data_IF_280376330791
#
_entry.id   IF_280376330791
#
_cell.length_a   1.000
_cell.length_b   1.000
_cell.length_c   1.000
_cell.angle_alpha   90.00
_cell.angle_beta   90.00
_cell.angle_gamma   90.00
#
_symmetry.space_group_name_H-M   'P 1'
#
loop_
_entity.id
_entity.type
_entity.pdbx_description
1 polymer ?
#
# COMPACT_ATOMS: atom_id res chain seq x y z
N UNK A 1 -38.25 32.34 7.17
CA UNK A 1 -37.78 31.34 6.40
C UNK A 1 -37.61 32.41 5.62
N UNK A 2 -36.86 32.08 4.38
CA UNK A 2 -36.51 31.68 3.37
C UNK A 2 -35.43 30.65 3.21
N UNK A 3 -35.93 29.55 2.43
CA UNK A 3 -35.48 28.27 1.42
C UNK A 3 -33.91 27.68 1.73
N UNK A 4 -34.87 26.05 2.11
CA UNK A 4 -33.74 25.03 1.60
C UNK A 4 -32.79 25.20 0.36
N UNK A 5 -31.78 25.20 0.61
CA UNK A 5 -30.70 25.25 -0.32
C UNK A 5 -30.65 23.65 -0.96
N UNK A 6 -31.30 23.73 -2.05
CA UNK A 6 -30.70 22.49 -3.32
C UNK A 6 -29.66 21.98 -2.76
N UNK A 7 -28.73 21.16 -1.91
CA UNK A 7 -27.48 20.50 -1.66
C UNK A 7 -28.10 19.98 -3.91
N UNK A 8 -27.32 20.33 -4.55
CA UNK A 8 -26.97 19.59 -5.71
C UNK A 8 -26.59 18.14 -4.89
N UNK A 9 -27.23 17.28 -5.47
CA UNK A 9 -26.69 15.75 -5.11
C UNK A 9 -26.03 15.89 -6.51
N UNK A 10 -24.38 15.39 -6.67
CA UNK A 10 -23.74 15.18 -7.85
C UNK A 10 -24.10 13.49 -8.21
N UNK A 11 -24.39 13.31 -9.45
CA UNK A 11 -25.34 12.20 -10.09
C UNK A 11 -24.34 11.25 -10.05
N UNK A 12 -23.01 11.11 -9.94
CA UNK A 12 -21.94 10.42 -9.98
C UNK A 12 -22.02 9.56 -8.25
N UNK A 13 -22.54 10.27 -7.15
CA UNK A 13 -22.13 9.61 -5.85
C UNK A 13 -23.89 9.14 -5.78
N UNK A 14 -25.06 9.46 -6.47
CA UNK A 14 -25.97 8.34 -6.35
C UNK A 14 -25.63 7.08 -6.86
N UNK A 15 -24.82 7.29 -8.35
CA UNK A 15 -24.96 6.29 -8.64
C UNK A 15 -24.27 5.08 -7.69
N UNK A 16 -23.01 5.62 -7.39
CA UNK A 16 -22.16 4.62 -6.58
C UNK A 16 -22.53 4.16 -5.24
N UNK A 17 -23.94 5.11 -4.49
CA UNK A 17 -24.38 4.87 -3.28
C UNK A 17 -25.35 3.32 -3.59
N UNK A 18 -25.75 3.91 -5.76
CA UNK A 18 -27.09 2.56 -5.68
C UNK A 18 -26.22 1.14 -6.08
N UNK A 19 -25.19 1.26 -6.51
CA UNK A 19 -24.14 0.15 -7.02
C UNK A 19 -23.32 -0.60 -5.40
N UNK A 20 -23.44 0.11 -4.61
CA UNK A 20 -23.02 -0.07 -3.18
C UNK A 20 -24.49 -0.93 -2.51
N UNK A 21 -25.34 -0.26 -2.57
CA UNK A 21 -26.80 -0.88 -2.20
C UNK A 21 -26.85 -2.66 -3.01
N UNK A 22 -26.65 -2.56 -4.33
CA UNK A 22 -26.68 -3.67 -4.77
C UNK A 22 -25.85 -4.85 -5.11
N UNK A 23 -24.42 -4.40 -4.70
CA UNK A 23 -23.59 -4.75 -3.95
C UNK A 23 -23.76 -6.13 -2.62
N UNK A 24 -24.34 -4.97 -1.73
CA UNK A 24 -24.67 -5.61 -0.62
C UNK A 24 -25.99 -6.70 -0.85
N UNK A 25 -26.50 -6.41 -1.81
CA UNK A 25 -27.85 -7.25 -1.76
C UNK A 25 -27.51 -8.36 -2.22
N UNK A 26 -26.51 -8.43 -3.25
CA UNK A 26 -26.00 -9.72 -3.80
C UNK A 26 -25.38 -10.24 -2.74
N UNK A 27 -24.27 -10.09 -2.03
CA UNK A 27 -23.45 -10.73 -0.91
C UNK A 27 -22.12 -11.63 -2.13
N UNK A 28 -21.72 -10.65 -3.19
CA UNK A 28 -20.53 -11.54 -3.56
C UNK A 28 -19.85 -12.41 -2.44
N UNK A 29 -19.42 -11.84 -1.22
CA UNK A 29 -18.36 -12.38 -0.22
C UNK A 29 -19.15 -14.09 0.49
N UNK A 30 -20.25 -13.94 0.30
CA UNK A 30 -20.88 -15.28 0.61
C UNK A 30 -20.90 -16.23 -0.79
N UNK A 31 -20.16 -15.64 -1.71
CA UNK A 31 -20.40 -16.80 -2.88
C UNK A 31 -19.08 -16.69 -3.60
N UNK A 32 -18.28 -16.11 -3.24
CA UNK A 32 -16.76 -15.78 -3.93
C UNK A 32 -15.72 -16.88 -2.51
N UNK A 33 -15.34 -17.98 -2.47
CA UNK A 33 -14.51 -18.65 -1.81
C UNK A 33 -13.25 -18.53 -1.30
N UNK A 34 -12.82 -17.56 -1.76
CA UNK A 34 -11.28 -17.06 -1.52
C UNK A 34 -10.78 -16.01 -2.02
N UNK A 35 -10.13 -14.91 -0.62
CA UNK A 35 -10.03 -13.60 -1.13
C UNK A 35 -8.82 -13.32 -2.25
N UNK A 36 -8.16 -14.70 -2.64
CA UNK A 36 -7.45 -14.87 -3.66
C UNK A 36 -7.49 -14.65 -4.76
N UNK A 37 -9.26 -14.93 -5.11
CA UNK A 37 -9.68 -15.15 -6.65
C UNK A 37 -10.23 -13.89 -7.05
N UNK A 38 -9.10 -13.47 -7.80
CA UNK A 38 -9.27 -12.24 -8.47
C UNK A 38 -10.14 -11.68 -9.72
N UNK A 39 -10.43 -11.05 -10.32
CA UNK A 39 -11.12 -10.42 -11.44
C UNK A 39 -10.62 -9.78 -11.62
N UNK A 40 -10.24 -9.03 -12.89
CA UNK A 40 -9.82 -7.83 -13.50
C UNK A 40 -11.00 -6.82 -14.01
N UNK A 41 -11.09 -5.60 -14.19
CA UNK A 41 -12.25 -4.51 -14.43
C UNK A 41 -10.95 -3.38 -15.38
N UNK A 42 -11.12 -3.46 -16.55
CA UNK A 42 -10.51 -2.16 -16.75
C UNK A 42 -11.48 -0.62 -17.14
N UNK A 43 -10.59 0.13 -16.61
CA UNK A 43 -11.21 1.41 -16.30
C UNK A 43 -12.24 2.27 -18.06
N UNK A 44 -13.16 1.98 -18.46
CA UNK A 44 -13.24 2.26 -19.83
C UNK A 44 -12.91 4.23 -19.81
N UNK A 45 -12.57 4.62 -19.17
CA UNK A 45 -12.04 6.27 -19.25
C UNK A 45 -10.74 6.69 -19.32
N UNK A 46 -9.85 5.28 -17.92
CA UNK A 46 -9.12 5.32 -18.31
C UNK A 46 -7.48 4.70 -19.33
N UNK A 47 -8.28 3.27 -19.36
CA UNK A 47 -7.75 2.15 -20.02
C UNK A 47 -6.67 1.55 -18.95
N UNK A 48 -6.89 1.82 -17.84
CA UNK A 48 -6.30 1.07 -16.51
C UNK A 48 -7.24 -0.19 -15.85
N UNK A 49 -6.20 -1.21 -15.91
CA UNK A 49 -6.80 -2.34 -15.09
C UNK A 49 -7.10 -1.88 -13.84
N UNK A 50 -7.89 -2.77 -13.01
CA UNK A 50 -7.77 -2.41 -11.72
C UNK A 50 -8.34 -4.12 -11.61
N UNK A 51 -7.33 -5.05 -10.55
CA UNK A 51 -7.09 -6.23 -9.89
C UNK A 51 -7.81 -6.19 -8.94
N UNK A 52 -9.37 -6.80 -8.52
CA UNK A 52 -10.39 -7.21 -7.54
C UNK A 52 -10.36 -8.36 -6.99
N UNK A 53 -10.69 -8.23 -5.58
CA UNK A 53 -11.00 -9.69 -4.79
C UNK A 53 -12.03 -8.64 -3.92
N UNK A 54 -13.09 -9.72 -3.66
CA UNK A 54 -13.74 -9.89 -2.52
C UNK A 54 -13.42 -10.35 -0.93
N UNK A 55 -14.06 -9.73 -0.14
CA UNK A 55 -13.27 -10.29 1.22
C UNK A 55 -15.30 -10.44 2.11
N UNK A 56 -15.17 -10.81 2.70
CA UNK A 56 -16.38 -11.04 3.76
C UNK A 56 -16.31 -12.60 4.43
N UNK A 57 -15.79 -13.16 4.37
CA UNK A 57 -15.77 -14.76 4.51
C UNK A 57 -15.77 -14.78 6.25
N UNK A 58 -14.81 -14.12 6.45
CA UNK A 58 -14.75 -14.17 7.87
C UNK A 58 -15.09 -13.19 9.09
N UNK A 59 -16.03 -12.41 8.46
CA UNK A 59 -17.02 -11.61 8.94
C UNK A 59 -16.04 -10.26 9.58
N UNK A 60 -14.94 -9.84 9.79
CA UNK A 60 -13.90 -8.76 10.45
C UNK A 60 -13.98 -7.86 9.23
N UNK A 61 -14.06 -7.92 7.74
CA UNK A 61 -13.99 -6.71 7.05
C UNK A 61 -15.04 -7.27 6.06
N UNK A 62 -16.24 -7.00 5.38
CA UNK A 62 -16.99 -7.21 4.55
C UNK A 62 -16.63 -6.31 3.10
N UNK A 63 -16.74 -6.39 2.08
CA UNK A 63 -16.61 -5.48 1.06
C UNK A 63 -15.18 -6.04 -0.71
N UNK A 64 -15.05 -4.95 -1.13
CA UNK A 64 -14.32 -4.91 -1.76
C UNK A 64 -13.22 -4.10 -2.22
N UNK A 65 -11.82 -4.94 -2.47
CA UNK A 65 -10.52 -4.40 -2.82
C UNK A 65 -10.43 -3.90 -4.79
N UNK A 66 -9.74 -3.62 -4.95
CA UNK A 66 -9.49 -2.99 -6.32
C UNK A 66 -8.25 -2.29 -6.25
N UNK A 67 -7.41 -3.20 -6.71
CA UNK A 67 -5.72 -2.69 -7.07
C UNK A 67 -5.33 -1.88 -8.27
N UNK A 68 -5.44 -0.84 -8.27
CA UNK A 68 -5.27 -0.17 -9.84
C UNK A 68 -3.86 -0.36 -10.38
N UNK A 69 -3.77 -0.92 -11.69
CA UNK A 69 -2.88 -0.89 -12.27
C UNK A 69 -1.46 -2.10 -12.18
N UNK A 70 -0.62 -1.87 -12.80
CA UNK A 70 0.83 -2.85 -12.18
C UNK A 70 1.12 -2.49 -11.10
N UNK A 71 1.35 -0.86 -10.44
CA UNK A 71 1.73 -0.85 -8.94
C UNK A 71 0.72 -1.33 -7.94
N UNK A 72 -0.55 -1.47 -8.04
CA UNK A 72 -1.58 -2.46 -7.21
C UNK A 72 -1.70 -3.14 -7.01
N UNK A 73 -1.48 -3.71 -7.91
CA UNK A 73 -1.44 -5.46 -8.47
C UNK A 73 0.07 -5.91 -7.66
N UNK A 74 1.34 -5.20 -7.93
CA UNK A 74 2.40 -5.05 -6.79
C UNK A 74 1.82 -5.13 -5.47
N UNK A 75 1.21 -4.52 -4.85
CA UNK A 75 1.04 -4.04 -3.52
C UNK A 75 -0.06 -5.37 -3.26
N UNK A 76 -0.50 -5.58 -3.84
CA UNK A 76 -1.76 -7.11 -3.48
C UNK A 76 -1.02 -8.31 -3.68
N UNK A 77 -0.03 -8.64 -3.93
CA UNK A 77 1.21 -9.95 -4.13
C UNK A 77 2.10 -9.29 -2.91
N UNK A 78 2.38 -8.51 -3.04
CA UNK A 78 3.37 -8.04 -1.54
C UNK A 78 2.62 -8.42 -0.40
N UNK A 79 1.28 -8.11 -0.27
CA UNK A 79 0.23 -8.31 1.11
C UNK A 79 -0.07 -9.43 0.62
N UNK A 80 -0.24 -10.52 -0.39
CA UNK A 80 -0.55 -11.92 -0.39
C UNK A 80 0.28 -12.94 -0.06
N UNK A 81 1.78 -12.47 -0.98
CA UNK A 81 2.80 -13.00 -0.61
C UNK A 81 3.63 -12.90 0.82
N UNK A 82 3.50 -12.46 1.43
CA UNK A 82 3.93 -11.90 2.85
C UNK A 82 4.38 -13.25 3.34
N UNK A 83 5.95 -13.78 3.98
CA UNK A 83 5.82 -15.05 5.08
C UNK A 83 6.07 -14.72 6.06
N UNK A 84 6.11 -13.18 6.73
CA UNK A 84 6.30 -12.04 7.41
C UNK A 84 4.97 -11.87 8.41
N UNK A 85 4.52 -12.73 9.59
CA UNK A 85 3.77 -11.85 10.62
C UNK A 85 3.46 -10.67 10.21
N UNK A 86 2.47 -10.26 10.03
CA UNK A 86 2.09 -8.24 9.97
C UNK A 86 2.16 -7.71 11.47
N UNK A 87 2.18 -8.57 13.10
CA UNK A 87 3.27 -7.64 13.82
C UNK A 87 4.68 -7.49 13.81
N UNK A 88 5.69 -8.66 13.08
CA UNK A 88 7.03 -8.43 12.96
C UNK A 88 7.24 -7.32 10.94
N UNK A 89 6.18 -7.39 10.71
CA UNK A 89 5.95 -6.18 9.88
C UNK A 89 5.00 -5.48 9.71
N UNK A 90 5.08 -4.41 10.40
CA UNK A 90 3.96 -3.18 10.02
C UNK A 90 3.97 -2.23 9.27
N UNK A 91 4.99 -1.81 8.22
CA UNK A 91 5.24 -1.42 7.58
C UNK A 91 4.39 -2.14 6.18
N UNK A 92 3.94 -3.13 6.26
CA UNK A 92 3.08 -3.95 5.10
C UNK A 92 1.53 -2.51 4.56
N UNK A 93 1.23 -2.75 6.26
CA UNK A 93 0.06 -1.60 5.89
C UNK A 93 -0.10 -0.46 5.76
N UNK A 94 1.13 -0.08 5.24
CA UNK A 94 1.59 1.76 4.64
C UNK A 94 1.73 1.46 3.53
N UNK A 95 2.18 0.35 3.22
CA UNK A 95 2.66 0.60 1.69
C UNK A 95 1.41 0.01 0.71
N UNK A 96 0.06 -0.40 1.11
CA UNK A 96 -0.98 -0.75 0.73
C UNK A 96 -1.35 0.73 -0.94
N UNK A 97 -1.73 -0.32 -1.79
CA UNK A 97 -2.33 0.89 -3.04
C UNK A 97 -3.22 0.24 -3.18
N UNK A 98 -4.43 0.89 -2.75
CA UNK A 98 -6.09 -0.01 -3.31
C UNK A 98 -6.91 0.73 -3.45
N UNK A 99 -8.31 0.40 -3.61
CA UNK A 99 -9.13 1.50 -3.38
C UNK A 99 -10.32 0.31 -3.22
N UNK A 100 -11.17 0.97 -1.79
CA UNK A 100 -12.25 -0.10 -1.31
C UNK A 100 -13.48 0.82 -1.61
N UNK A 101 -14.26 -0.56 -1.38
CA UNK A 101 -15.51 -0.53 -1.10
C UNK A 101 -16.19 -1.71 0.30
N UNK A 102 -16.32 -0.57 1.20
CA UNK A 102 -16.62 -1.63 2.57
C UNK A 102 -18.03 -1.14 2.90
N UNK A 103 -18.52 -2.28 3.90
CA UNK A 103 -19.42 -2.15 4.68
C UNK A 103 -19.32 -2.14 6.42
N UNK A 104 -19.49 -1.23 6.69
CA UNK A 104 -18.76 -0.51 8.34
C UNK A 104 -19.98 -0.63 9.30
N UNK A 105 -19.86 -0.20 10.57
CA UNK A 105 -21.01 -0.03 11.60
C UNK A 105 -20.20 1.25 11.76
N UNK A 106 -21.19 1.97 11.87
CA UNK A 106 -22.12 3.68 12.22
C UNK A 106 -20.79 4.10 12.87
N UNK A 107 -19.88 3.23 13.67
CA UNK A 107 -18.98 4.12 14.77
C UNK A 107 -17.95 4.25 13.90
N UNK A 108 -17.08 3.31 12.91
CA UNK A 108 -16.17 3.68 12.10
C UNK A 108 -15.96 4.65 10.48
N UNK A 109 -17.76 5.56 10.51
CA UNK A 109 -17.54 6.30 10.09
C UNK A 109 -17.13 7.70 10.40
N UNK A 110 -16.22 8.03 9.66
CA UNK A 110 -15.77 9.57 10.45
C UNK A 110 -16.69 10.85 9.99
N UNK A 111 -16.68 11.91 10.26
CA UNK A 111 -17.35 13.23 9.20
C UNK A 111 -17.52 13.29 8.09
N UNK A 112 -16.66 12.72 7.43
CA UNK A 112 -16.14 13.32 6.31
C UNK A 112 -17.11 12.12 5.12
N UNK A 113 -17.35 10.91 6.07
CA UNK A 113 -17.56 9.65 5.13
C UNK A 113 -19.26 10.16 5.35
N UNK A 114 -20.01 10.48 6.58
CA UNK A 114 -21.64 10.88 6.83
C UNK A 114 -21.62 11.73 5.93
N UNK A 115 -20.86 12.85 5.63
CA UNK A 115 -21.36 14.07 4.67
C UNK A 115 -21.42 13.18 3.31
N UNK A 116 -20.19 12.35 2.68
CA UNK A 116 -20.71 11.71 1.33
C UNK A 116 -21.83 10.94 1.20
N UNK A 117 -22.82 10.10 2.60
CA UNK A 117 -23.94 9.40 2.28
C UNK A 117 -24.97 10.53 2.03
N UNK A 118 -24.94 11.25 3.18
CA UNK A 118 -25.65 13.09 2.92
C UNK A 118 -25.97 13.28 1.44
N UNK A 119 -24.68 13.90 0.70
CA UNK A 119 -24.66 14.55 -0.54
C UNK A 119 -24.60 13.42 -1.57
N UNK A 120 -25.04 12.24 -1.47
CA UNK A 120 -25.86 11.31 -2.56
C UNK A 120 -27.67 11.31 -2.36
N UNK A 121 -28.01 12.06 -0.87
CA UNK A 121 -29.00 12.01 -0.66
C UNK A 121 -29.92 10.48 -0.19
N UNK A 122 -28.68 9.54 0.41
CA UNK A 122 -28.77 8.23 1.71
C UNK A 122 -29.37 8.23 2.33
N UNK A 123 -30.16 7.41 2.64
CA UNK A 123 -30.48 7.47 4.98
C UNK A 123 -30.01 5.70 4.88
N UNK A 124 -29.32 4.91 5.82
CA UNK A 124 -29.16 3.82 6.01
C UNK A 124 -29.42 3.83 7.57
N UNK A 125 -30.28 2.94 7.41
CA UNK A 125 -30.80 2.35 8.75
C UNK A 125 -30.00 0.95 9.05
N UNK A 126 -29.40 0.53 10.26
CA UNK A 126 -28.97 -0.67 10.50
C UNK A 126 -27.16 -0.79 10.96
N UNK A 127 -26.38 -2.02 11.02
CA UNK A 127 -25.48 -2.39 11.49
C UNK A 127 -24.28 -2.33 10.25
N UNK A 128 -24.69 -1.51 9.02
CA UNK A 128 -23.86 -2.21 7.48
C UNK A 128 -24.14 -0.63 7.12
N UNK A 129 -23.06 -0.05 6.83
CA UNK A 129 -22.92 1.84 5.60
C UNK A 129 -22.06 1.53 5.22
N UNK A 130 -22.22 1.71 3.63
CA UNK A 130 -21.70 1.72 2.40
C UNK A 130 -19.86 2.92 2.82
N UNK A 131 -18.68 2.67 2.87
CA UNK A 131 -17.58 3.51 3.11
C UNK A 131 -16.75 3.04 1.67
N UNK A 132 -16.37 3.98 1.43
CA UNK A 132 -15.27 4.08 0.33
C UNK A 132 -13.94 4.65 0.63
N UNK A 133 -13.10 3.89 0.53
CA UNK A 133 -11.41 4.42 1.12
C UNK A 133 -10.72 4.20 0.18
N UNK A 134 -9.79 4.96 -0.17
CA UNK A 134 -8.38 4.67 -1.20
C UNK A 134 -7.15 4.65 -0.36
N UNK A 135 -6.37 3.94 -0.31
CA UNK A 135 -4.87 3.64 0.57
C UNK A 135 -4.21 3.96 -0.68
N UNK A 136 -3.29 4.81 -0.47
CA UNK A 136 -1.81 5.17 -1.13
C UNK A 136 -1.00 4.66 -0.16
N UNK A 137 0.65 4.38 -0.82
CA UNK A 137 1.51 3.88 0.16
C UNK A 137 2.29 5.48 0.51
N UNK A 138 2.30 5.29 2.10
CA UNK A 138 2.79 6.28 2.79
C UNK A 138 1.78 7.35 3.18
N UNK A 139 0.61 7.35 2.67
CA UNK A 139 -0.61 8.11 2.89
C UNK A 139 -1.37 7.87 4.05
N UNK A 140 -2.45 8.50 4.88
CA UNK A 140 -3.01 8.49 5.92
C UNK A 140 -4.72 7.95 4.87
N UNK A 141 -5.29 7.06 5.41
CA UNK A 141 -6.18 6.41 4.57
C UNK A 141 -7.71 7.70 4.35
N UNK A 142 -7.51 8.22 3.03
CA UNK A 142 -8.69 9.23 2.59
C UNK A 142 -9.25 8.56 1.83
N UNK A 143 -10.36 9.61 1.27
CA UNK A 143 -11.37 9.38 0.16
C UNK A 143 -10.72 9.00 -1.22
N UNK A 144 -11.78 8.36 -2.10
CA UNK A 144 -11.00 8.65 -3.45
C UNK A 144 -11.93 9.60 -3.62
N UNK A 145 -11.10 9.95 -4.94
CA UNK A 145 -11.68 11.11 -5.73
C UNK A 145 -12.88 10.75 -7.03
N UNK A 146 -12.99 11.61 -7.37
CA UNK A 146 -14.62 11.28 -8.62
C UNK A 146 -14.18 10.05 -9.61
N UNK A 147 -12.95 10.79 -9.89
CA UNK A 147 -12.61 9.67 -10.54
C UNK A 147 -12.84 8.23 -10.11
N UNK A 148 -12.05 7.50 -9.14
CA UNK A 148 -11.91 6.62 -8.84
C UNK A 148 -13.06 5.95 -7.81
N UNK A 149 -14.02 7.01 -7.58
CA UNK A 149 -15.38 6.43 -7.20
C UNK A 149 -16.17 5.82 -8.34
N UNK A 150 -15.78 6.17 -9.44
CA UNK A 150 -16.45 5.61 -10.54
C UNK A 150 -15.51 4.11 -10.80
N UNK A 151 -14.46 4.20 -10.64
CA UNK A 151 -13.63 2.87 -10.57
C UNK A 151 -14.21 2.03 -9.49
N UNK A 152 -14.64 2.10 -8.54
CA UNK A 152 -15.18 1.99 -7.60
C UNK A 152 -16.62 1.26 -7.84
N UNK A 153 -17.57 2.05 -8.51
CA UNK A 153 -18.72 1.76 -9.00
C UNK A 153 -18.68 0.51 -10.00
N UNK A 154 -17.55 0.69 -10.88
CA UNK A 154 -17.54 -0.70 -11.84
C UNK A 154 -16.68 -1.70 -11.52
N UNK A 155 -15.90 -1.71 -10.37
CA UNK A 155 -15.53 -2.97 -9.79
C UNK A 155 -16.31 -3.49 -9.18
N UNK A 156 -17.59 -2.47 -8.27
CA UNK A 156 -18.82 -3.90 -7.85
C UNK A 156 -19.85 -3.89 -8.67
N UNK A 157 -20.06 -3.44 -9.90
CA UNK A 157 -21.00 -3.88 -10.99
C UNK A 157 -20.26 -5.04 -11.52
N UNK A 158 -18.94 -5.35 -11.72
CA UNK A 158 -18.33 -6.78 -12.14
C UNK A 158 -18.44 -7.84 -11.43
N UNK A 159 -18.14 -7.36 -9.90
CA UNK A 159 -18.07 -8.29 -8.93
C UNK A 159 -19.72 -8.71 -9.13
N UNK A 160 -20.68 -8.28 -9.09
CA UNK A 160 -21.96 -9.05 -9.08
C UNK A 160 -22.50 -10.05 -9.86
N UNK A 161 -21.37 -9.80 -11.09
CA UNK A 161 -21.56 -10.73 -12.44
C UNK A 161 -20.31 -11.39 -12.33
N UNK A 162 -19.46 -11.49 -11.46
CA UNK A 162 -18.57 -12.50 -11.33
C UNK A 162 -19.67 -13.06 -10.04
N UNK A 163 -20.22 -13.10 -9.33
CA UNK A 163 -20.65 -13.70 -8.13
C UNK A 163 -21.75 -14.80 -8.75
N UNK A 164 -22.39 -14.20 -10.16
CA UNK A 164 -23.35 -15.20 -10.75
C UNK A 164 -22.57 -16.25 -11.73
N UNK A 165 -21.62 -15.91 -12.37
CA UNK A 165 -20.50 -17.12 -12.52
C UNK A 165 -20.05 -18.19 -12.05
N UNK A 166 -19.62 -17.83 -10.58
CA UNK A 166 -19.22 -18.35 -9.85
C UNK A 166 -20.45 -19.39 -9.03
N UNK A 167 -21.63 -18.74 -9.01
CA UNK A 167 -22.87 -19.80 -8.52
C UNK A 167 -23.09 -20.92 -9.61
N UNK A 168 -22.87 -20.26 -10.82
CA UNK A 168 -22.67 -21.52 -12.27
C UNK A 168 -21.99 -22.19 -12.38
N UNK A 169 -20.70 -21.67 -11.64
CA UNK A 169 -19.51 -22.43 -11.93
C UNK A 169 -18.58 -22.57 -11.30
N UNK A 170 -17.98 -23.34 -9.94
CA UNK A 170 -16.84 -23.12 -8.88
C UNK A 170 -15.29 -23.21 -9.58
N UNK A 171 -15.58 -23.07 -10.57
CA UNK A 171 -13.98 -23.00 -11.53
C UNK A 171 -14.03 -21.53 -12.13
N UNK A 172 -14.75 -20.44 -12.05
CA UNK A 172 -15.39 -19.91 -12.91
C UNK A 172 -13.95 -17.91 -12.89
N UNK A 173 -13.11 -17.98 -12.18
CA UNK A 173 -12.01 -17.67 -11.69
C UNK A 173 -10.80 -18.24 -11.61
N UNK A 174 -10.99 -19.57 -12.14
CA UNK A 174 -9.56 -20.65 -11.38
C UNK A 174 -9.10 -20.22 -13.24
N UNK A 175 -7.69 -19.67 -13.39
CA UNK A 175 -6.76 -20.23 -13.83
C UNK A 175 -5.12 -19.80 -13.70
N UNK A 176 -4.46 -20.73 -13.85
CA UNK A 176 -3.15 -20.93 -13.96
C UNK A 176 -2.37 -19.54 -13.87
N UNK A 177 -2.19 -18.83 -14.87
CA UNK A 177 -1.36 -17.62 -15.44
C UNK A 177 -2.50 -16.21 -15.41
N UNK A 178 -3.66 -16.49 -16.06
CA UNK A 178 -4.12 -15.55 -16.51
C UNK A 178 -5.92 -15.14 -15.60
N UNK A 179 -5.94 -13.84 -15.60
CA UNK A 179 -7.01 -13.26 -14.70
C UNK A 179 -8.28 -13.01 -15.70
N UNK A 180 -9.38 -13.32 -15.21
CA UNK A 180 -10.62 -12.93 -15.90
C UNK A 180 -10.96 -11.33 -15.97
N UNK A 181 -10.56 -10.65 -16.84
CA UNK A 181 -11.04 -9.58 -17.53
C UNK A 181 -12.37 -8.86 -18.23
N UNK A 182 -12.75 -8.00 -17.64
CA UNK A 182 -14.04 -7.40 -17.63
C UNK A 182 -13.60 -5.76 -18.43
N UNK A 183 -14.78 -5.74 -19.84
CA UNK A 183 -14.16 -4.33 -20.78
C UNK A 183 -15.93 -4.53 -20.95
N UNK A 184 -16.19 -2.97 -20.95
CA UNK A 184 -17.01 -2.39 -21.59
C UNK A 184 -17.19 -2.06 -22.87
N UNK A 185 -17.90 -2.90 -23.68
CA UNK A 185 -18.31 -3.26 -25.14
C UNK A 185 -18.80 -1.46 -25.33
N UNK A 186 -19.16 -1.23 -26.54
CA UNK A 186 -18.88 0.13 -27.59
C UNK A 186 -20.83 0.72 -27.40
N UNK A 187 -21.41 -0.84 -26.93
CA UNK A 187 -23.16 -0.59 -26.30
C UNK A 187 -23.44 -0.86 -24.97
N UNK A 188 -22.24 -0.42 -24.33
CA UNK A 188 -22.20 -0.30 -22.69
C UNK A 188 -22.60 -1.23 -22.15
N UNK A 189 -22.39 -2.81 -22.11
CA UNK A 189 -22.44 -3.95 -21.84
C UNK A 189 -20.94 -4.37 -21.01
N UNK A 190 -20.78 -5.34 -19.89
CA UNK A 190 -19.53 -5.95 -19.74
C UNK A 190 -19.70 -7.10 -20.64
N UNK A 191 -18.32 -7.10 -21.09
CA UNK A 191 -17.41 -8.84 -21.75
C UNK A 191 -16.40 -9.09 -20.88
N UNK A 192 -16.53 -10.29 -21.07
CA UNK A 192 -15.21 -11.09 -20.31
C UNK A 192 -14.19 -11.40 -21.15
N UNK A 193 -12.53 -11.61 -20.79
CA UNK A 193 -12.16 -12.64 -21.89
C UNK A 193 -10.65 -12.77 -20.24
N UNK A 194 -10.34 -14.04 -21.08
CA UNK A 194 -8.89 -14.55 -19.86
C UNK A 194 -7.88 -13.62 -20.53
N UNK A 195 -7.27 -12.90 -20.11
CA UNK A 195 -5.75 -12.40 -19.97
C UNK A 195 -4.75 -12.29 -18.94
N UNK A 196 -3.79 -11.98 -19.54
CA UNK A 196 -1.89 -12.21 -18.94
C UNK A 196 -2.31 -11.49 -17.29
N UNK A 197 -1.82 -12.01 -16.39
CA UNK A 197 -1.53 -11.25 -15.37
C UNK A 197 -0.33 -10.04 -15.78
N UNK A 198 -0.24 -8.96 -15.36
CA UNK A 198 0.84 -7.96 -15.64
C UNK A 198 2.46 -8.58 -15.27
N UNK A 199 3.30 -8.37 -16.45
CA UNK A 199 4.21 -8.43 -15.88
C UNK A 199 5.15 -8.01 -14.62
N UNK A 200 5.81 -8.98 -13.85
CA UNK A 200 7.01 -8.44 -13.02
C UNK A 200 7.95 -7.77 -12.88
N UNK A 201 8.24 -7.78 -14.11
CA UNK A 201 9.82 -7.32 -14.95
C UNK A 201 10.08 -5.65 -13.99
N UNK A 202 10.87 -5.60 -13.12
CA UNK A 202 11.34 -4.35 -12.36
C UNK A 202 11.37 -3.23 -13.93
N UNK A 203 10.78 -3.00 -13.90
CA UNK A 203 9.95 -1.63 -14.63
C UNK A 203 10.82 -0.22 -13.88
N UNK A 204 11.00 -0.28 -12.38
CA UNK A 204 11.93 0.91 -11.81
C UNK A 204 12.75 0.35 -11.08
N UNK A 205 13.56 -1.17 -11.50
CA UNK A 205 14.59 -1.05 -10.15
C UNK A 205 15.15 0.30 -9.59
N UNK A 206 15.85 0.74 -8.57
CA UNK A 206 16.47 1.78 -8.35
C UNK A 206 17.56 1.92 -9.46
N UNK A 207 18.26 3.10 -9.57
CA UNK A 207 19.30 3.35 -10.20
C UNK A 207 20.67 2.77 -9.09
N UNK A 208 21.32 2.11 -9.68
CA UNK A 208 22.47 2.04 -8.53
C UNK A 208 23.75 3.55 -8.32
N UNK A 209 23.69 3.20 -7.06
CA UNK A 209 24.46 4.53 -6.32
C UNK A 209 25.64 5.14 -6.71
N UNK A 210 26.27 5.90 -7.26
CA UNK A 210 27.48 6.71 -7.76
C UNK A 210 28.42 6.60 -6.39
N UNK A 211 29.29 5.42 -6.87
CA UNK A 211 30.42 5.26 -5.35
C UNK A 211 31.51 6.05 -5.08
N UNK A 212 31.57 7.26 -6.18
CA UNK A 212 32.18 8.40 -5.69
C UNK A 212 32.76 8.49 -4.24
N UNK A 213 31.46 9.15 -3.75
CA UNK A 213 32.27 9.36 -1.88
C UNK A 213 32.44 8.17 -1.18
N UNK A 214 32.14 6.68 -1.45
CA UNK A 214 32.56 5.67 -0.99
C UNK A 214 34.29 5.80 -1.23
N UNK A 215 34.52 6.18 -2.49
CA UNK A 215 36.31 5.67 -2.88
C UNK A 215 37.00 6.99 -2.04
N UNK A 216 36.41 8.22 -1.33
CA UNK A 216 37.05 9.29 -1.17
C UNK A 216 37.22 8.80 0.37
N UNK A 217 36.44 8.27 0.77
CA UNK A 217 36.50 7.49 2.24
C UNK A 217 37.27 6.41 2.49
N UNK A 218 37.61 5.55 1.35
CA UNK A 218 38.32 3.80 1.48
C UNK A 218 39.94 4.70 1.39
N UNK A 219 39.93 5.85 1.00
CA UNK A 219 41.30 6.56 1.26
C UNK A 219 41.95 6.72 2.23
N UNK A 220 40.83 7.40 3.56
CA UNK A 220 41.11 7.73 4.95
C UNK A 220 41.97 6.62 5.61
N UNK A 221 41.69 4.99 5.51
CA UNK A 221 42.36 4.35 6.71
C UNK A 221 41.85 4.42 7.32
N UNK A 222 40.56 4.49 7.70
CA UNK A 222 39.74 3.79 8.45
C UNK A 222 39.31 2.40 9.43
N UNK A 223 38.86 2.74 10.73
CA UNK A 223 39.01 1.08 11.48
C UNK A 223 38.16 0.35 10.60
N UNK A 224 38.12 -0.94 11.09
CA UNK A 224 37.16 -2.02 10.77
C UNK A 224 36.23 -2.36 11.40
N UNK A 225 34.90 -2.37 11.93
CA UNK A 225 34.65 -2.76 13.11
C UNK A 225 33.04 -3.05 13.09
N UNK A 226 32.38 -3.68 14.09
CA UNK A 226 30.92 -4.11 14.13
C UNK A 226 30.35 -4.13 13.01
N UNK A 227 28.92 -4.58 12.81
CA UNK A 227 28.07 -5.27 11.55
C UNK A 227 27.08 -4.30 11.93
N UNK A 228 26.32 -3.66 10.99
CA UNK A 228 25.00 -2.56 11.23
C UNK A 228 24.17 -3.26 10.51
N UNK A 229 22.76 -3.01 10.89
CA UNK A 229 21.51 -2.66 10.20
C UNK A 229 21.06 -1.59 9.80
N UNK A 230 20.89 -1.38 8.52
CA UNK A 230 20.58 0.05 7.69
C UNK A 230 19.25 -0.42 6.71
N UNK A 231 18.28 0.50 6.96
CA UNK A 231 16.25 0.36 6.73
C UNK A 231 15.78 1.89 6.67
N UNK A 232 14.91 1.53 6.23
CA UNK A 232 13.88 2.48 6.41
C UNK A 232 12.82 2.29 6.96
N UNK A 233 12.01 2.58 7.76
CA UNK A 233 10.84 2.14 8.27
C UNK A 233 9.97 3.26 7.80
N UNK A 234 8.37 3.16 8.59
CA UNK A 234 7.23 4.29 8.40
C UNK A 234 7.61 4.43 10.42
N UNK A 235 7.38 6.09 10.26
CA UNK A 235 7.64 6.32 11.85
C UNK A 235 5.64 6.13 12.06
N UNK A 236 5.60 5.40 13.12
CA UNK A 236 4.54 5.42 13.69
C UNK A 236 3.31 6.55 14.18
N UNK A 237 3.79 7.69 14.11
CA UNK A 237 3.08 8.92 13.89
C UNK A 237 2.63 9.49 12.61
N UNK A 238 1.55 10.54 12.67
CA UNK A 238 1.05 11.23 11.41
C UNK A 238 1.87 12.52 11.10
N UNK A 239 2.43 13.02 10.23
CA UNK A 239 2.32 14.30 9.56
C UNK A 239 1.43 15.34 8.85
N UNK A 240 1.13 16.56 8.48
CA UNK A 240 0.57 17.04 7.11
C UNK A 240 1.33 17.59 6.38
N UNK A 241 1.21 17.44 5.48
CA UNK A 241 1.85 18.18 4.02
C UNK A 241 1.28 19.38 4.22
N UNK A 242 1.71 20.33 3.31
CA UNK A 242 1.27 22.06 2.72
C UNK A 242 0.06 21.62 2.52
N UNK A 243 -0.27 21.03 1.57
CA UNK A 243 -1.97 20.59 1.06
C UNK A 243 -3.00 20.10 2.12
N UNK A 244 -2.40 19.90 3.68
CA UNK A 244 -3.48 19.20 4.72
C UNK A 244 -3.00 17.80 4.32
N UNK A 245 -2.89 17.02 3.10
CA UNK A 245 -2.97 15.64 3.59
C UNK A 245 -2.21 14.92 4.77
N UNK A 246 -2.70 14.19 4.88
CA UNK A 246 -2.32 13.20 6.20
C UNK A 246 -1.24 12.32 5.26
N UNK A 247 0.53 12.23 5.85
CA UNK A 247 1.04 10.94 5.62
C UNK A 247 1.68 10.62 6.58
N UNK A 248 2.70 9.36 6.90
CA UNK A 248 3.50 8.77 7.44
C UNK A 248 4.57 8.79 6.78
N UNK A 249 5.37 10.06 7.62
CA UNK A 249 6.90 10.33 7.36
C UNK A 249 7.42 8.27 7.45
N UNK A 250 8.64 8.65 6.68
CA UNK A 250 10.13 7.68 6.98
C UNK A 250 10.96 8.08 7.77
N UNK A 251 11.28 6.62 8.53
CA UNK A 251 12.32 7.31 9.27
C UNK A 251 14.03 6.00 8.54
N UNK A 252 14.90 6.65 8.16
CA UNK A 252 16.00 5.92 7.43
C UNK A 252 16.64 5.69 9.05
N UNK A 253 17.03 4.51 9.11
CA UNK A 253 18.08 3.98 10.62
C UNK A 253 18.87 3.49 10.50
N UNK A 254 20.19 3.40 10.93
CA UNK A 254 21.37 3.05 10.80
C UNK A 254 21.81 2.42 12.42
N UNK A 255 21.73 1.15 12.96
CA UNK A 255 21.98 0.59 13.76
C UNK A 255 23.22 -0.59 14.02
N UNK A 256 24.20 -0.50 15.06
CA UNK A 256 24.91 -1.88 15.19
C UNK A 256 23.85 -2.83 15.60
N UNK A 257 24.46 -4.10 14.96
CA UNK A 257 23.46 -5.24 15.07
C UNK A 257 23.72 -5.96 16.29
N UNK A 258 24.88 -5.92 16.55
CA UNK A 258 25.40 -6.73 17.78
C UNK A 258 24.84 -5.89 19.53
N UNK A 259 24.95 -4.90 19.76
CA UNK A 259 24.47 -4.16 21.07
C UNK A 259 23.06 -3.36 20.64
N UNK A 260 22.58 -3.38 18.84
CA UNK A 260 21.09 -3.01 19.35
C UNK A 260 21.00 -1.48 19.07
N UNK A 261 22.25 -0.89 19.00
CA UNK A 261 22.14 0.38 19.16
C UNK A 261 22.38 1.44 18.14
N UNK A 262 21.65 2.37 18.03
CA UNK A 262 21.28 3.31 16.96
C UNK A 262 22.27 4.44 17.02
N UNK A 263 23.02 4.05 15.68
CA UNK A 263 23.64 5.03 15.36
C UNK A 263 23.66 6.28 14.82
N UNK A 264 22.79 6.56 14.11
CA UNK A 264 21.66 7.35 13.83
C UNK A 264 20.75 7.22 12.53
N UNK A 265 20.13 8.59 12.66
CA UNK A 265 18.78 7.82 11.81
C UNK A 265 18.40 9.70 11.60
N UNK A 266 17.72 10.20 10.21
CA UNK A 266 16.75 10.24 9.66
C UNK A 266 15.53 10.49 9.57
N UNK A 267 14.52 11.29 9.89
CA UNK A 267 13.26 11.58 9.16
C UNK A 267 13.09 12.20 8.44
N UNK A 268 12.57 11.39 7.01
CA UNK A 268 12.24 11.86 5.76
C UNK A 268 10.86 11.71 5.35
N UNK A 269 10.28 12.77 4.49
CA UNK A 269 9.28 12.82 3.90
C UNK A 269 8.68 11.54 2.70
N UNK A 270 7.48 11.69 2.02
CA UNK A 270 7.38 10.94 0.99
C UNK A 270 7.84 11.38 -0.49
N UNK A 271 8.52 12.56 -0.46
CA UNK A 271 8.76 13.57 -1.79
C UNK A 271 10.45 13.12 -1.35
N UNK A 272 11.02 12.55 -0.64
CA UNK A 272 12.29 12.49 -0.47
C UNK A 272 12.48 10.76 -1.21
N UNK A 273 13.85 10.63 -1.69
CA UNK A 273 14.20 9.36 -2.05
C UNK A 273 15.08 8.56 -0.83
N UNK A 274 14.17 7.19 -0.46
CA UNK A 274 14.48 6.93 0.43
C UNK A 274 16.17 6.03 0.43
N UNK A 275 16.22 5.87 -0.49
CA UNK A 275 17.61 5.05 -1.06
C UNK A 275 18.91 6.00 -0.35
N UNK A 276 18.69 7.46 -1.36
CA UNK A 276 19.61 8.30 -1.26
C UNK A 276 19.75 8.99 0.13
N UNK A 277 18.57 9.14 0.79
CA UNK A 277 18.73 9.41 2.25
C UNK A 277 19.44 8.47 3.22
N UNK A 278 18.58 7.41 2.85
CA UNK A 278 19.71 5.92 4.07
C UNK A 278 21.10 6.01 3.73
N UNK A 279 21.40 6.34 2.22
CA UNK A 279 22.58 6.43 1.37
C UNK A 279 23.60 7.38 2.49
N UNK A 280 23.02 8.64 2.37
CA UNK A 280 23.18 9.82 2.69
C UNK A 280 23.83 9.77 4.10
N UNK A 281 22.95 9.18 4.95
CA UNK A 281 23.02 8.70 6.55
C UNK A 281 23.87 7.67 7.00
N UNK A 282 24.64 6.50 6.16
CA UNK A 282 25.53 5.93 5.89
C UNK A 282 26.69 6.14 5.74
N UNK A 283 27.19 6.63 4.80
CA UNK A 283 28.40 7.20 4.69
C UNK A 283 28.68 8.64 5.71
N UNK A 284 27.75 9.44 6.16
CA UNK A 284 27.95 10.04 7.21
C UNK A 284 28.22 10.29 8.36
N UNK A 285 27.41 8.49 8.81
CA UNK A 285 28.09 8.07 10.03
C UNK A 285 29.41 7.28 9.70
N UNK A 286 29.99 6.92 8.90
CA UNK A 286 31.19 6.23 8.52
C UNK A 286 31.99 7.37 8.59
N UNK A 287 31.79 8.80 8.40
CA UNK A 287 33.19 9.86 8.73
C UNK A 287 32.67 10.19 10.02
N UNK A 288 31.90 10.62 10.46
CA UNK A 288 31.45 11.15 11.93
C UNK A 288 32.26 10.09 12.98
N UNK A 289 31.83 8.38 12.81
CA UNK A 289 32.75 7.69 13.99
C UNK A 289 33.83 7.25 13.45
N UNK A 290 34.75 7.20 12.74
CA UNK A 290 35.54 6.97 11.63
C UNK A 290 35.69 5.45 11.76
N UNK A 291 34.59 4.88 11.83
CA UNK A 291 34.65 3.39 11.54
C UNK A 291 34.05 2.87 10.33
N UNK A 292 34.22 1.63 9.48
CA UNK A 292 33.75 1.26 8.41
C UNK A 292 32.96 -0.29 9.07
N UNK A 293 31.71 -0.74 9.01
CA UNK A 293 31.65 -1.91 9.35
C UNK A 293 32.05 -3.19 8.59
N UNK A 294 32.05 -4.21 9.10
CA UNK A 294 32.72 -5.49 8.45
C UNK A 294 31.19 -5.70 7.32
N UNK A 295 30.24 -5.66 7.98
CA UNK A 295 29.35 -6.08 7.17
C UNK A 295 27.74 -5.22 7.41
N UNK A 296 27.27 -5.01 6.33
CA UNK A 296 25.69 -4.07 6.22
C UNK A 296 24.72 -5.37 5.82
N UNK A 297 23.46 -4.95 6.02
CA UNK A 297 22.38 -5.72 6.46
C UNK A 297 21.25 -4.75 5.99
N UNK A 298 20.57 -4.67 5.07
CA UNK A 298 19.80 -4.00 3.83
C UNK A 298 18.39 -4.81 4.15
N UNK A 299 17.15 -4.50 3.97
CA UNK A 299 16.23 -5.20 3.64
C UNK A 299 15.63 -5.77 2.34
N UNK A 300 15.76 -5.53 1.51
CA UNK A 300 15.49 -6.01 0.51
C UNK A 300 16.15 -5.87 -1.11
N UNK A 301 16.23 -6.46 -1.55
CA UNK A 301 17.22 -6.84 -3.22
C UNK A 301 17.47 -5.86 -3.71
N UNK A 302 16.51 -4.77 -3.65
CA UNK A 302 16.03 -3.48 -4.22
C UNK A 302 17.86 -2.69 -3.90
N UNK A 303 17.19 -2.74 -2.40
CA UNK A 303 18.01 -1.50 -1.55
C UNK A 303 19.47 -2.24 -1.47
N UNK A 304 19.79 -3.56 -1.98
CA UNK A 304 21.12 -4.30 -2.00
C UNK A 304 21.42 -3.62 -3.20
N UNK A 305 20.91 -3.50 -4.14
CA UNK A 305 21.15 -3.40 -5.38
C UNK A 305 21.63 -2.24 -5.67
N UNK A 306 20.89 -0.82 -4.89
CA UNK A 306 21.08 0.39 -5.19
C UNK A 306 22.59 0.54 -3.98
N UNK A 307 22.67 0.15 -3.26
CA UNK A 307 23.87 0.13 -2.10
C UNK A 307 25.49 -0.40 -3.05
N UNK A 308 24.94 -1.64 -3.72
CA UNK A 308 25.97 -2.15 -4.29
C UNK A 308 27.48 -1.62 -5.10
N UNK A 309 27.69 -0.35 -5.42
CA UNK A 309 28.68 0.25 -6.15
C UNK A 309 29.66 0.72 -4.74
N UNK A 310 28.80 1.23 -3.89
CA UNK A 310 29.28 2.44 -2.75
C UNK A 310 29.58 0.81 -1.82
N UNK A 311 28.99 -0.51 -1.30
CA UNK A 311 29.71 -1.23 -0.74
C UNK A 311 30.86 -1.99 -1.22
N UNK A 312 30.78 -2.22 -2.52
CA UNK A 312 32.04 -2.72 -3.36
C UNK A 312 32.91 -2.03 -2.75
N UNK A 313 33.03 -0.77 -3.22
CA UNK A 313 33.79 0.53 -2.80
C UNK A 313 34.73 0.07 -1.40
N UNK A 314 33.82 0.64 -0.33
CA UNK A 314 34.34 0.64 0.53
C UNK A 314 34.69 -1.26 1.07
N UNK A 315 34.78 -2.46 0.46
CA UNK A 315 34.56 -3.64 0.80
C UNK A 315 33.77 -4.03 1.47
N UNK A 316 32.60 -3.91 1.54
CA UNK A 316 32.31 -3.91 3.06
C UNK A 316 30.42 -4.92 2.25
N UNK A 317 30.78 -5.88 2.61
CA UNK A 317 29.77 -7.23 2.13
C UNK A 317 28.33 -7.18 2.66
N UNK A 318 27.36 -6.75 1.88
CA UNK A 318 26.09 -5.88 1.61
C UNK A 318 25.09 -7.57 1.46
N UNK A 319 24.10 -7.61 2.84
CA UNK A 319 23.49 -8.99 2.74
C UNK A 319 21.68 -8.36 2.77
N UNK A 320 21.01 -8.83 2.10
CA UNK A 320 19.44 -9.13 2.46
C UNK A 320 19.34 -9.62 3.41
N UNK A 321 18.49 -8.93 4.33
CA UNK A 321 17.82 -9.51 5.42
C UNK A 321 16.18 -9.02 5.58
N UNK A 322 15.17 -9.90 5.25
CA UNK A 322 13.42 -9.25 5.62
C UNK A 322 13.51 -8.57 6.76
N UNK A 323 14.58 -9.11 8.00
CA UNK A 323 14.48 -8.63 9.42
C UNK A 323 15.33 -7.84 9.93
N UNK A 324 15.49 -6.69 9.92
CA UNK A 324 16.31 -5.54 10.78
C UNK A 324 15.80 -5.61 12.09
N UNK A 325 16.66 -6.56 12.99
CA UNK A 325 16.05 -7.10 14.03
C UNK A 325 16.24 -5.11 15.17
N UNK A 326 17.39 -5.16 15.16
CA UNK A 326 17.80 -3.75 15.84
C UNK A 326 16.73 -2.92 15.57
N UNK A 327 16.34 -2.64 14.25
CA UNK A 327 15.75 -1.33 13.35
C UNK A 327 14.11 -1.60 14.63
N UNK A 328 13.65 -3.20 14.32
CA UNK A 328 12.28 -3.13 14.93
C UNK A 328 12.25 -3.59 16.19
N UNK A 329 13.25 -3.91 17.22
CA UNK A 329 13.11 -2.69 18.51
C UNK A 329 13.48 -1.43 18.99
N UNK A 330 13.87 -1.03 17.91
CA UNK A 330 13.74 0.59 18.17
C UNK A 330 12.34 1.00 17.50
N UNK A 331 11.74 0.41 17.16
CA UNK A 331 10.43 0.70 16.52
C UNK A 331 9.31 1.01 17.20
N UNK A 332 9.40 -0.47 18.23
CA UNK A 332 8.44 -1.05 19.43
C UNK A 332 8.57 0.04 19.85
N UNK A 333 10.15 0.95 20.53
CA UNK A 333 10.29 1.65 21.38
C UNK A 333 9.91 3.20 21.19
N UNK A 334 9.79 3.26 19.54
CA UNK A 334 9.01 4.09 19.61
C UNK A 334 7.25 4.20 19.67
N UNK A 335 6.91 3.29 19.38
CA UNK A 335 5.46 2.93 19.20
C UNK A 335 5.02 3.08 20.37
N UNK A 336 5.70 2.54 21.51
CA UNK A 336 5.21 2.96 22.91
C UNK A 336 5.53 4.21 23.18
N UNK A 337 6.45 5.25 22.74
CA UNK A 337 6.42 6.58 23.41
C UNK A 337 5.21 7.69 22.69
N UNK A 338 4.49 6.79 21.58
CA UNK A 338 3.40 7.78 20.75
C UNK A 338 1.67 7.43 21.02
N UNK A 339 1.83 6.28 21.58
CA UNK A 339 0.77 5.19 21.87
C UNK A 339 0.06 5.36 23.36
N UNK A 340 0.90 6.23 24.16
CA UNK A 340 0.54 7.41 25.20
C UNK A 340 -0.93 7.97 24.89
N UNK A 341 -1.81 7.80 26.15
CA UNK A 341 -2.88 8.98 26.06
C UNK A 341 -2.98 10.46 25.79
N UNK A 342 -3.36 10.76 24.47
CA UNK A 342 -3.03 11.74 24.16
C UNK A 342 -4.96 12.35 24.14
#
# INVERSE_FOLDING_TARGET
>A
MPDKKNEIVRPDLRQLFDQADAFYEKKPWTIIDNDRDLYAVVDPRTGETSYCCVVGQNHEMTGLFAYPGQRGYRSYLKIQNSTIPPELDPDLAFEQLCLVAEFTSRDHLDAKDKRMIKDAGRKYSGEAFPRFVRFEPGFYPDRPSIEETATIKDCMEVGILVAQGVEGDSGFLRHPDRVRTWRRSSNGDWTDSWEPYPSMEETNAPAEADPAPAQAIKNQKLSRHGEWDAGTIFFPGTLKSEDGRRFFPRLCVIADRESGRILTQKLIDNSEDGHLALLGLFLGVIESSRVIPRKLYLRDAATVKFFRPVTASLEVPAVETPLLQSIMEFREGLESTFSGPG
#
